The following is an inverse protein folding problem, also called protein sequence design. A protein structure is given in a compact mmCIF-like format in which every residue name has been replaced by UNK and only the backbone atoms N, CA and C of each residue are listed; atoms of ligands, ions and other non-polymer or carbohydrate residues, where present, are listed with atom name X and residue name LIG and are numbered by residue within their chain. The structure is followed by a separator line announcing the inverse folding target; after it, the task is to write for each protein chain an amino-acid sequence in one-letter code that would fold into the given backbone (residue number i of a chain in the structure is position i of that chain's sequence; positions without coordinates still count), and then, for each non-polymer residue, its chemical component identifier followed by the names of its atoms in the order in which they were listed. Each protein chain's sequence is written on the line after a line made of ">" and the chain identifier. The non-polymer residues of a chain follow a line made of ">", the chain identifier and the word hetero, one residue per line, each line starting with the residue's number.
data_IF_644871460429
#
_entry.id   IF_644871460429
#
_cell.length_a   1.000
_cell.length_b   1.000
_cell.length_c   1.000
_cell.angle_alpha   90.00
_cell.angle_beta   90.00
_cell.angle_gamma   90.00
#
_symmetry.space_group_name_H-M   'P 1'
#
loop_
_entity.id
_entity.type
_entity.pdbx_description
1 polymer ?
#
# COMPACT_ATOMS: atom_id res chain seq x y z
N UNK A 1 -15.09 -22.54 22.67
CA UNK A 1 -13.98 -21.35 22.99
C UNK A 1 -12.72 -21.41 21.73
N UNK A 2 -13.21 -20.13 21.02
CA UNK A 2 -11.87 -20.04 19.84
C UNK A 2 -10.47 -19.22 20.69
N UNK A 3 -9.66 -20.60 21.20
CA UNK A 3 -8.50 -20.04 21.58
C UNK A 3 -7.66 -19.02 20.43
N UNK A 4 -7.67 -17.69 21.21
CA UNK A 4 -6.44 -16.91 20.59
C UNK A 4 -5.36 -17.51 20.14
N UNK A 5 -5.08 -18.32 19.08
CA UNK A 5 -3.78 -18.50 18.83
C UNK A 5 -3.01 -17.30 19.22
N UNK A 6 -1.93 -16.98 20.20
CA UNK A 6 -1.08 -15.86 20.31
C UNK A 6 0.02 -15.73 18.80
N UNK A 7 0.54 -14.67 19.26
CA UNK A 7 1.60 -14.49 18.68
C UNK A 7 2.89 -15.09 18.94
N UNK A 8 2.49 -16.10 19.93
CA UNK A 8 3.44 -17.00 20.20
C UNK A 8 3.42 -18.57 19.57
N UNK A 9 4.74 -18.12 18.52
CA UNK A 9 4.32 -19.89 18.04
C UNK A 9 5.28 -19.80 16.30
N UNK A 10 5.45 -20.88 15.85
CA UNK A 10 5.84 -20.66 14.20
C UNK A 10 7.84 -21.00 14.39
N UNK A 11 8.17 -20.91 13.42
CA UNK A 11 9.67 -21.40 13.38
C UNK A 11 10.34 -20.55 13.79
N UNK A 12 9.90 -19.26 13.73
CA UNK A 12 10.41 -18.17 14.21
C UNK A 12 10.32 -17.13 15.44
N UNK A 13 9.43 -17.51 15.84
CA UNK A 13 8.37 -17.01 17.02
C UNK A 13 7.35 -15.77 16.80
N UNK A 14 6.77 -15.23 15.70
CA UNK A 14 6.51 -14.57 14.83
C UNK A 14 4.30 -14.78 14.74
N UNK A 15 4.29 -15.77 14.87
CA UNK A 15 2.66 -16.80 15.09
C UNK A 15 2.94 -17.74 13.94
N UNK A 16 2.22 -18.72 13.86
CA UNK A 16 1.58 -19.47 12.87
C UNK A 16 1.74 -18.89 11.25
N UNK A 17 2.76 -19.64 10.51
CA UNK A 17 2.46 -18.87 8.72
C UNK A 17 1.27 -19.30 8.44
N UNK A 18 0.69 -20.33 8.62
CA UNK A 18 -0.58 -21.27 7.63
C UNK A 18 -2.00 -20.72 8.13
N UNK A 19 -1.81 -19.66 9.09
CA UNK A 19 -2.96 -19.05 9.75
C UNK A 19 -3.11 -17.91 8.74
N UNK A 20 -4.82 -17.87 8.45
CA UNK A 20 -5.41 -17.27 7.12
C UNK A 20 -6.36 -16.05 7.74
N UNK A 21 -6.39 -16.20 8.88
CA UNK A 21 -7.33 -14.82 10.29
C UNK A 21 -6.11 -13.99 9.65
N UNK A 22 -7.00 -12.47 9.95
CA UNK A 22 -6.37 -10.88 10.12
C UNK A 22 -7.51 -10.56 10.60
N UNK A 23 -6.38 -10.04 11.70
CA UNK A 23 -7.17 -9.30 12.96
C UNK A 23 -7.47 -8.01 12.32
N UNK A 24 -8.43 -7.08 13.69
CA UNK A 24 -8.62 -5.92 13.20
C UNK A 24 -7.66 -4.87 13.29
N UNK A 25 -6.67 -4.98 13.98
CA UNK A 25 -5.91 -4.28 14.12
C UNK A 25 -4.74 -4.22 13.28
N UNK A 26 -4.67 -5.49 12.55
CA UNK A 26 -3.88 -6.07 11.63
C UNK A 26 -4.27 -5.25 10.06
N UNK A 27 -5.49 -5.59 10.03
CA UNK A 27 -6.59 -5.42 9.14
C UNK A 27 -6.05 -3.65 8.61
N UNK A 28 -6.35 -2.58 10.04
CA UNK A 28 -6.17 -1.42 9.99
C UNK A 28 -4.84 -0.45 9.90
N UNK A 29 -3.73 -1.18 9.60
CA UNK A 29 -2.66 -1.12 10.11
C UNK A 29 -1.51 -1.67 8.97
N UNK A 30 -1.32 -2.96 9.03
CA UNK A 30 -0.06 -3.38 8.01
C UNK A 30 -1.15 -3.97 6.34
N UNK A 31 -1.95 -4.35 6.89
CA UNK A 31 -2.60 -4.57 5.75
C UNK A 31 -3.34 -3.17 4.54
N UNK A 32 -3.74 -2.29 5.75
CA UNK A 32 -3.98 -0.99 4.89
C UNK A 32 -2.70 -0.39 3.99
N UNK A 33 -1.85 -0.06 4.76
CA UNK A 33 -0.81 0.35 4.07
C UNK A 33 0.27 -0.95 3.07
N UNK A 34 -0.05 -1.89 3.22
CA UNK A 34 0.31 -2.94 1.93
C UNK A 34 -0.90 -2.57 1.06
N UNK A 35 -2.23 -2.64 1.06
CA UNK A 35 -2.93 -1.79 0.08
C UNK A 35 -2.10 -0.33 -0.71
N UNK A 36 -2.29 0.41 0.03
CA UNK A 36 -1.78 1.32 0.07
C UNK A 36 -0.33 1.62 -1.16
N UNK A 37 -0.09 1.16 -0.43
CA UNK A 37 1.86 0.80 -1.72
C UNK A 37 1.51 -0.05 -2.77
N UNK A 38 0.44 -1.11 -3.26
CA UNK A 38 0.23 -1.68 -4.22
C UNK A 38 -0.75 -0.37 -4.85
N UNK A 39 -1.49 0.89 -4.77
CA UNK A 39 -2.33 1.12 -5.09
C UNK A 39 -1.25 2.41 -5.64
N UNK A 40 -0.72 2.75 -5.09
CA UNK A 40 0.71 4.25 -5.02
C UNK A 40 1.83 4.28 -5.82
N UNK A 41 1.92 2.91 -6.13
CA UNK A 41 3.32 2.38 -7.19
C UNK A 41 3.16 1.68 -8.12
N UNK A 42 1.92 0.40 -8.20
CA UNK A 42 2.02 -0.64 -9.28
C UNK A 42 0.32 0.12 -9.81
N UNK A 43 -0.41 -0.08 -9.07
CA UNK A 43 -2.06 0.11 -10.14
C UNK A 43 -2.39 1.65 -10.54
N UNK A 44 -2.60 2.49 -9.28
CA UNK A 44 -2.57 3.93 -9.58
C UNK A 44 -1.62 4.65 -9.30
N UNK A 45 -0.48 3.98 -10.40
CA UNK A 45 1.00 4.97 -10.58
C UNK A 45 0.58 6.24 -11.40
N UNK A 46 0.00 5.94 -12.41
CA UNK A 46 -0.40 7.09 -13.56
C UNK A 46 -0.58 8.47 -12.95
N UNK A 47 -2.19 8.03 -12.42
CA UNK A 47 -2.77 9.33 -11.28
C UNK A 47 -1.94 9.86 -10.72
N UNK A 48 -1.73 9.03 -9.81
CA UNK A 48 -1.00 9.59 -8.48
C UNK A 48 0.66 10.90 -8.84
N UNK A 49 0.86 9.62 -10.30
CA UNK A 49 2.41 10.50 -11.11
C UNK A 49 1.67 12.04 -11.54
N UNK A 50 0.44 12.31 -12.26
CA UNK A 50 0.09 13.24 -11.98
C UNK A 50 0.03 14.65 -11.36
N UNK A 51 -0.75 14.00 -10.25
CA UNK A 51 -1.05 14.76 -9.00
C UNK A 51 0.05 15.22 -8.53
N UNK A 52 0.79 14.07 -8.33
CA UNK A 52 2.62 14.68 -7.74
C UNK A 52 3.20 15.83 -8.63
N UNK A 53 3.45 15.64 -9.86
CA UNK A 53 3.95 17.30 -10.86
C UNK A 53 3.02 17.79 -10.73
N UNK A 54 1.62 17.60 -10.57
CA UNK A 54 0.55 19.38 -10.46
C UNK A 54 1.01 19.51 -9.23
N UNK A 55 1.39 19.10 -8.09
CA UNK A 55 2.05 19.41 -6.84
C UNK A 55 2.67 20.09 -6.56
N UNK A 56 3.81 19.40 -7.45
CA UNK A 56 5.42 20.54 -7.98
C UNK A 56 5.47 21.41 -8.74
N UNK A 57 4.32 21.49 -9.51
CA UNK A 57 4.53 23.01 -10.14
C UNK A 57 3.73 24.09 -9.35
N UNK A 58 3.14 23.72 -8.13
CA UNK A 58 2.50 24.78 -7.29
C UNK A 58 3.10 24.81 -6.03
N UNK A 59 4.44 24.07 -5.93
CA UNK A 59 5.03 24.21 -4.69
C UNK A 59 5.56 25.68 -4.06
N UNK A 60 4.87 26.63 -4.88
CA UNK A 60 5.28 28.41 -4.21
C UNK A 60 3.87 28.47 -3.71
N UNK A 61 2.53 27.80 -3.51
CA UNK A 61 1.55 28.04 -2.63
C UNK A 61 1.93 27.41 -1.35
N UNK A 62 0.83 28.41 -0.63
CA UNK A 62 0.72 28.27 0.37
C UNK A 62 -0.04 26.51 0.77
N UNK A 63 -0.98 26.43 -0.18
CA UNK A 63 -1.72 24.61 0.11
C UNK A 63 -1.45 24.32 -1.79
N UNK A 64 -0.69 23.54 -2.29
CA UNK A 64 -0.50 22.69 -3.43
C UNK A 64 -1.89 22.29 -3.61
N UNK A 65 -2.16 21.42 -2.89
CA UNK A 65 -3.26 20.43 -2.92
C UNK A 65 -4.44 20.90 -3.55
N UNK A 66 -4.90 22.63 -2.95
CA UNK A 66 -6.14 22.72 -3.29
C UNK A 66 -6.41 23.11 -4.38
N UNK A 67 -4.98 23.29 -5.61
CA UNK A 67 -4.72 23.43 -6.64
C UNK A 67 -5.02 22.42 -7.59
N UNK A 68 -4.59 21.33 -7.08
CA UNK A 68 -4.88 20.15 -7.93
C UNK A 68 -5.67 18.84 -7.22
N UNK A 69 -6.78 19.67 -7.23
CA UNK A 69 -7.91 18.63 -6.96
C UNK A 69 -8.49 17.89 -7.78
N UNK A 70 -8.28 18.27 -9.01
CA UNK A 70 -8.78 17.37 -10.32
C UNK A 70 -8.75 16.33 -10.59
N UNK A 71 -6.40 16.33 -10.41
CA UNK A 71 -5.60 15.47 -10.26
C UNK A 71 -6.05 14.54 -9.29
N UNK A 72 -6.28 15.13 -8.16
CA UNK A 72 -6.78 13.92 -6.76
C UNK A 72 -7.90 13.40 -6.95
N UNK A 73 -9.11 14.33 -8.10
CA UNK A 73 -9.79 13.09 -7.60
C UNK A 73 -10.17 12.00 -8.93
N UNK A 74 -8.39 11.88 -10.56
CA UNK A 74 -8.37 11.00 -10.42
C UNK A 74 -7.91 9.95 -9.89
N UNK A 75 -7.14 10.52 -9.04
CA UNK A 75 -6.45 9.24 -8.28
C UNK A 75 -7.17 8.58 -7.11
N UNK A 76 -8.43 9.29 -6.65
CA UNK A 76 -9.74 8.92 -5.94
C UNK A 76 -10.54 7.51 -6.66
N UNK A 77 -10.96 8.30 -7.64
CA UNK A 77 -11.70 7.42 -8.52
C UNK A 77 -10.63 6.18 -8.68
N UNK A 78 -9.41 5.81 -9.79
CA UNK A 78 -8.59 4.61 -9.34
C UNK A 78 -8.81 3.95 -8.12
N UNK A 79 -8.57 4.57 -6.85
CA UNK A 79 -8.07 3.97 -5.86
C UNK A 79 -9.72 3.22 -5.64
N UNK A 80 -10.53 4.29 -5.94
CA UNK A 80 -11.93 3.74 -4.73
C UNK A 80 -12.61 2.50 -5.99
N UNK A 81 -12.72 2.90 -7.49
CA UNK A 81 -12.90 1.29 -8.27
C UNK A 81 -12.51 -0.03 -7.61
N UNK A 82 -11.01 0.45 -7.74
CA UNK A 82 -9.91 -1.25 -7.15
C UNK A 82 -10.55 -1.68 -5.64
N UNK A 83 -10.80 -0.79 -4.58
CA UNK A 83 -11.14 -1.12 -3.21
C UNK A 83 -12.84 -0.99 -2.84
N UNK A 84 -13.77 -0.76 -3.58
CA UNK A 84 -14.85 -1.27 -4.14
C UNK A 84 -15.11 -2.89 -4.68
N UNK A 85 -13.90 -3.31 -5.08
CA UNK A 85 -14.57 -4.44 -5.98
C UNK A 85 -13.51 -5.44 -5.27
N UNK A 86 -14.79 -6.39 -4.93
CA UNK A 86 -14.32 -7.31 -3.56
C UNK A 86 -13.41 -8.60 -4.03
N UNK A 87 -13.34 -8.49 -5.59
CA UNK A 87 -12.25 -9.25 -6.38
C UNK A 87 -10.88 -9.14 -6.02
N UNK A 88 -10.89 -7.77 -5.96
CA UNK A 88 -9.41 -6.63 -6.04
C UNK A 88 -9.31 -7.12 -4.56
N UNK A 89 -10.25 -6.92 -3.43
CA UNK A 89 -9.83 -6.81 -2.23
C UNK A 89 -9.23 -8.36 -1.69
N UNK A 90 -10.07 -9.45 -2.19
CA UNK A 90 -9.36 -10.82 -2.02
C UNK A 90 -8.30 -11.11 -2.56
N UNK A 91 -7.87 -10.51 -3.69
CA UNK A 91 -6.53 -10.88 -4.18
C UNK A 91 -5.21 -10.18 -3.36
N UNK A 92 -5.67 -8.62 -2.75
CA UNK A 92 -4.79 -8.18 -2.02
C UNK A 92 -4.82 -8.63 -0.44
N UNK A 93 -5.84 -9.35 -0.16
CA UNK A 93 -5.51 -10.45 0.93
C UNK A 93 -4.90 -11.43 1.17
N UNK A 94 -5.05 -11.73 -0.22
CA UNK A 94 -4.30 -13.31 -0.58
C UNK A 94 -2.89 -13.18 -0.90
N UNK A 95 -2.04 -11.83 -1.52
CA UNK A 95 -0.97 -11.33 -1.38
C UNK A 95 -0.10 -10.93 -0.16
N UNK A 96 -0.79 -10.13 0.50
CA UNK A 96 -0.57 -9.97 2.13
C UNK A 96 -0.12 -11.20 3.13
N UNK A 97 -0.96 -12.16 2.73
CA UNK A 97 -1.11 -13.10 3.84
C UNK A 97 -0.14 -14.00 3.57
N UNK A 98 0.62 -14.53 1.86
CA UNK A 98 1.55 -14.84 1.74
C UNK A 98 2.84 -13.94 2.07
N UNK A 99 2.83 -12.71 1.77
CA UNK A 99 4.42 -11.88 2.30
C UNK A 99 4.25 -12.01 3.59
N UNK A 100 3.17 -12.70 4.85
CA UNK A 100 3.16 -12.52 5.72
C UNK A 100 3.25 -13.78 6.42
N UNK A 101 3.31 -14.81 5.99
CA UNK A 101 3.48 -16.50 5.68
C UNK A 101 5.51 -16.05 5.29
N UNK A 102 5.45 -15.38 4.67
CA UNK A 102 6.68 -15.57 4.73
C UNK A 102 7.73 -15.11 5.65
N UNK A 103 7.36 -13.81 6.32
CA UNK A 103 7.52 -13.11 7.13
C UNK A 103 7.69 -14.03 8.41
N UNK A 104 6.11 -14.69 9.04
CA UNK A 104 6.39 -15.55 9.88
C UNK A 104 7.00 -16.90 9.79
N UNK A 105 8.01 -17.45 8.48
CA UNK A 105 8.50 -18.69 8.41
C UNK A 105 10.14 -18.01 8.30
N UNK A 106 10.46 -16.79 7.83
CA UNK A 106 11.95 -16.27 7.70
C UNK A 106 12.23 -15.33 8.87
N UNK A 107 11.37 -14.92 9.34
CA UNK A 107 11.71 -14.24 10.39
C UNK A 107 12.17 -12.42 9.64
N UNK A 108 12.39 -12.30 7.97
CA UNK A 108 12.67 -11.50 7.03
C UNK A 108 11.60 -10.36 7.16
N UNK A 109 11.27 -9.13 7.51
CA UNK A 109 10.01 -8.38 7.34
C UNK A 109 10.96 -7.58 5.75
N UNK A 110 9.75 -7.24 5.00
CA UNK A 110 9.83 -6.65 4.03
C UNK A 110 8.57 -4.94 4.49
N UNK A 111 9.61 -4.28 4.39
CA UNK A 111 9.89 -2.85 4.61
C UNK A 111 8.53 -2.28 3.42
N UNK A 112 7.50 -1.47 3.72
CA UNK A 112 6.40 -0.84 3.18
C UNK A 112 7.11 0.55 2.79
N UNK A 113 7.09 0.96 1.47
CA UNK A 113 7.61 2.59 1.07
C UNK A 113 8.64 2.40 1.05
N UNK A 114 9.96 1.53 -0.03
CA UNK A 114 11.27 1.93 0.32
C UNK A 114 11.09 2.58 -0.68
N UNK A 115 12.71 3.69 0.16
CA UNK A 115 13.91 4.38 -0.71
C UNK A 115 13.60 4.75 -1.97
N UNK A 116 13.89 3.39 -2.51
CA UNK A 116 13.88 3.18 -3.84
C UNK A 116 12.63 3.18 -4.83
N UNK A 117 11.32 2.73 -4.73
CA UNK A 117 9.96 2.88 -4.58
C UNK A 117 9.49 4.50 -4.62
N UNK A 118 10.10 5.09 -3.66
CA UNK A 118 10.33 6.51 -3.26
C UNK A 118 10.54 7.63 -4.25
N UNK A 119 11.46 7.03 -4.78
CA UNK A 119 12.88 8.10 -5.53
C UNK A 119 12.20 7.44 -7.00
N UNK A 120 11.88 6.43 -7.63
CA UNK A 120 10.81 5.51 -9.12
C UNK A 120 10.01 6.46 -9.38
N UNK A 121 9.17 6.37 -7.80
CA UNK A 121 7.87 7.40 -8.26
C UNK A 121 8.27 8.88 -8.22
N UNK A 122 9.35 10.01 -8.02
CA UNK A 122 9.85 10.63 -8.24
C UNK A 122 10.60 11.32 -9.35
N UNK A 123 11.49 10.26 -10.17
CA UNK A 123 12.48 10.26 -11.26
C UNK A 123 11.25 10.50 -12.56
N UNK A 124 9.69 10.22 -12.48
CA UNK A 124 9.54 9.96 -14.08
C UNK A 124 8.71 11.60 -14.29
N UNK A 125 9.37 12.63 -13.85
CA UNK A 125 9.31 14.11 -13.81
C UNK A 125 10.89 14.81 -14.86
N UNK A 126 11.73 14.18 -15.11
CA UNK A 126 12.69 14.75 -16.35
C UNK A 126 12.87 14.46 -17.05
N UNK A 127 12.23 13.75 -18.23
CA UNK A 127 11.80 13.46 -19.16
C UNK A 127 10.30 13.81 -20.18
N UNK A 128 10.62 15.45 -19.50
CA UNK A 128 9.95 16.12 -20.99
C UNK A 128 10.35 17.59 -20.97
N UNK A 129 11.46 17.35 -22.23
CA UNK A 129 12.73 18.17 -22.65
C UNK A 129 12.07 18.56 -24.14
#
# INVERSE_FOLDING_TARGET
>A
MTAYQGYKGGPVGYGDPDDRTIADTERGTLFSKFVQERLMFDLCEREWRHWRTCIRAHKDSWVPSRKCKVEFALVNECQNTLVQDPEQMKKFEEEYLQRRAEFRRTGVGVRFFTKDMLRRSSAGSDDVK
#
